data_IF_817554222594
#
_entry.id   IF_817554222594
#
_cell.length_a   1.000
_cell.length_b   1.000
_cell.length_c   1.000
_cell.angle_alpha   90.00
_cell.angle_beta   90.00
_cell.angle_gamma   90.00
#
_symmetry.space_group_name_H-M   'P 1'
#
loop_
_entity.id
_entity.type
_entity.pdbx_description
1 polymer ?
#
# COMPACT_ATOMS: atom_id res chain seq x y z
N UNK A 1 -0.05 -2.12 -12.79
CA UNK A 1 1.38 -2.16 -11.92
C UNK A 1 1.84 -0.68 -11.85
N UNK A 2 2.31 -0.45 -12.93
CA UNK A 2 2.69 1.04 -12.74
C UNK A 2 2.38 2.25 -12.55
N UNK A 3 0.92 1.95 -11.83
CA UNK A 3 0.28 3.31 -11.56
C UNK A 3 0.42 4.07 -10.28
N UNK A 4 0.72 5.29 -10.61
CA UNK A 4 1.57 5.87 -10.03
C UNK A 4 0.61 7.14 -9.46
N UNK A 5 -0.50 6.95 -8.54
CA UNK A 5 -1.58 7.53 -7.64
C UNK A 5 -1.41 7.31 -6.25
N UNK A 6 -0.43 6.39 -5.68
CA UNK A 6 0.24 6.42 -4.59
C UNK A 6 1.12 6.99 -4.19
N UNK A 7 1.94 7.91 -4.96
CA UNK A 7 3.04 8.66 -4.82
C UNK A 7 2.77 9.55 -3.62
N UNK A 8 1.72 9.94 -3.62
CA UNK A 8 1.81 11.24 -2.13
C UNK A 8 1.31 9.99 -1.07
N UNK A 9 0.66 8.66 -0.85
CA UNK A 9 1.30 7.81 0.10
C UNK A 9 2.32 7.30 0.44
N UNK A 10 2.81 6.94 -0.59
CA UNK A 10 4.28 6.76 -0.36
C UNK A 10 5.46 8.06 0.30
N UNK A 11 4.73 9.41 -0.01
CA UNK A 11 5.79 10.30 0.41
C UNK A 11 5.49 10.80 1.58
N UNK A 12 4.12 10.75 2.25
CA UNK A 12 3.19 10.47 3.74
C UNK A 12 4.22 9.58 4.58
N UNK A 13 4.44 8.28 4.14
CA UNK A 13 4.61 6.78 4.67
C UNK A 13 6.20 7.59 4.93
N UNK A 14 6.94 8.16 4.00
CA UNK A 14 8.80 7.83 4.17
C UNK A 14 9.23 9.48 4.94
N UNK A 15 7.69 9.76 5.30
CA UNK A 15 7.73 10.95 6.82
C UNK A 15 8.23 10.94 7.67
N UNK A 16 7.05 9.75 8.10
CA UNK A 16 6.75 8.83 9.20
C UNK A 16 7.65 7.92 9.80
N UNK A 17 8.56 7.68 9.04
CA UNK A 17 9.94 6.53 8.92
C UNK A 17 10.65 7.36 9.70
N UNK A 18 11.19 6.46 11.24
CA UNK A 18 12.08 7.34 12.37
C UNK A 18 13.11 7.46 11.54
N UNK A 19 13.66 8.43 12.03
CA UNK A 19 15.22 9.71 12.02
C UNK A 19 14.55 10.50 10.74
N UNK A 20 13.27 10.90 10.13
CA UNK A 20 12.98 11.26 8.85
C UNK A 20 13.95 11.28 7.74
N UNK A 21 14.62 10.23 7.65
CA UNK A 21 16.06 9.84 6.90
C UNK A 21 15.06 9.68 5.39
N UNK A 22 13.78 9.57 5.21
CA UNK A 22 13.27 9.60 3.67
C UNK A 22 13.84 8.49 3.07
N UNK A 23 14.54 7.01 3.61
CA UNK A 23 15.11 6.33 3.40
C UNK A 23 14.36 4.90 2.36
N UNK A 24 14.11 4.69 1.49
CA UNK A 24 13.54 4.24 0.66
C UNK A 24 13.66 2.52 1.09
N UNK A 25 14.77 2.43 1.59
CA UNK A 25 14.86 1.08 1.63
C UNK A 25 14.77 0.84 3.03
N UNK A 26 13.86 1.09 3.78
CA UNK A 26 13.96 1.13 5.02
C UNK A 26 13.14 -0.04 5.68
N UNK A 27 12.26 -0.51 4.86
CA UNK A 27 11.36 -1.92 4.89
C UNK A 27 12.31 -3.09 4.01
N UNK A 28 13.47 -3.03 3.53
CA UNK A 28 13.88 -3.96 2.52
C UNK A 28 14.48 -5.06 2.99
N UNK A 29 14.88 -4.90 4.70
CA UNK A 29 15.22 -6.06 5.47
C UNK A 29 14.11 -7.04 5.77
N UNK A 30 13.36 -6.22 6.16
CA UNK A 30 12.05 -7.01 5.91
C UNK A 30 11.18 -7.78 5.30
N UNK A 31 11.09 -7.14 3.68
CA UNK A 31 10.50 -7.30 2.38
C UNK A 31 11.03 -8.14 1.82
N UNK A 32 12.72 -7.94 1.20
CA UNK A 32 13.24 -7.60 0.26
C UNK A 32 13.40 -5.96 -0.37
N UNK A 33 12.48 -5.76 -0.44
CA UNK A 33 11.83 -4.89 -1.60
C UNK A 33 12.18 -3.35 -1.23
N UNK A 34 12.39 -2.53 -2.06
CA UNK A 34 11.88 -1.08 -1.10
C UNK A 34 11.03 -0.42 -1.36
N UNK A 35 10.61 0.38 -0.98
CA UNK A 35 9.27 1.27 -0.98
C UNK A 35 9.14 2.26 -2.57
N UNK A 36 8.15 1.42 -2.71
CA UNK A 36 7.98 2.05 -4.19
C UNK A 36 5.93 2.07 -4.56
N UNK A 37 5.83 3.16 -5.54
CA UNK A 37 4.30 3.18 -5.68
C UNK A 37 3.83 1.63 -6.45
N UNK A 38 4.52 1.01 -6.76
CA UNK A 38 4.60 -0.32 -7.77
C UNK A 38 3.85 -1.07 -7.06
N UNK A 39 4.65 -1.87 -5.64
CA UNK A 39 3.89 -2.86 -4.61
C UNK A 39 2.85 -2.45 -4.24
N UNK A 40 1.83 -3.97 -4.09
CA UNK A 40 0.29 -3.84 -3.73
C UNK A 40 -0.23 -3.10 -2.54
N UNK A 41 1.10 -3.08 -1.32
CA UNK A 41 0.86 -2.67 0.11
C UNK A 41 0.26 -0.90 0.08
N UNK A 42 0.95 -0.53 -0.59
CA UNK A 42 0.40 0.87 -1.00
C UNK A 42 -0.90 0.96 -1.58
N UNK A 43 -0.92 0.36 -2.59
CA UNK A 43 -2.70 0.24 -3.29
C UNK A 43 -3.77 0.02 -2.70
N UNK A 44 -3.39 -0.77 -1.73
CA UNK A 44 -4.20 -1.17 -0.68
C UNK A 44 -4.81 -0.40 0.09
N UNK A 45 -3.77 0.45 1.16
CA UNK A 45 -3.61 1.56 1.94
C UNK A 45 -4.27 2.74 0.85
N UNK A 46 -3.59 3.12 0.00
CA UNK A 46 -4.70 4.46 -1.13
C UNK A 46 -6.15 4.00 -0.90
N UNK A 47 -6.30 2.75 -1.48
CA UNK A 47 -7.60 2.75 -1.44
C UNK A 47 -8.42 2.57 -0.01
N UNK A 48 -8.07 1.87 0.76
CA UNK A 48 -8.43 2.82 2.33
C UNK A 48 -8.51 3.88 2.50
N UNK A 49 -7.84 4.80 2.25
CA UNK A 49 -8.03 6.14 2.63
C UNK A 49 -8.78 6.86 1.63
N UNK A 50 -8.87 6.40 0.70
CA UNK A 50 -9.52 7.29 -0.87
C UNK A 50 -10.85 6.71 -1.23
N UNK A 51 -11.37 5.54 -1.14
CA UNK A 51 -12.61 5.09 -1.58
C UNK A 51 -12.97 4.91 -0.10
N UNK A 52 -14.66 5.29 0.59
CA UNK A 52 -15.12 5.21 1.03
C UNK A 52 -16.09 3.62 1.24
N UNK A 53 -16.41 2.91 0.46
CA UNK A 53 -17.11 1.89 0.42
C UNK A 53 -15.78 0.73 0.92
N UNK A 54 -14.57 1.30 0.16
CA UNK A 54 -13.28 0.10 0.72
C UNK A 54 -13.06 0.50 2.17
N UNK A 55 -12.88 1.05 2.53
CA UNK A 55 -13.16 1.75 4.00
C UNK A 55 -14.10 0.72 4.77
N UNK A 56 -15.53 1.38 4.30
CA UNK A 56 -16.67 0.66 5.18
C UNK A 56 -16.83 -0.76 5.04
N UNK A 57 -16.03 -1.65 3.87
CA UNK A 57 -15.68 -3.19 3.80
C UNK A 57 -15.20 -3.41 4.55
N UNK A 58 -13.65 -2.64 5.03
CA UNK A 58 -12.70 -2.89 5.73
C UNK A 58 -13.57 -3.04 7.09
N UNK A 59 -14.01 -1.88 7.84
CA UNK A 59 -14.51 -1.55 8.64
C UNK A 59 -15.18 -2.58 9.37
N UNK A 60 -16.63 -3.14 8.17
CA UNK A 60 -17.08 -4.42 8.57
C UNK A 60 -16.39 -6.04 8.32
N UNK A 61 -15.62 -5.73 8.19
CA UNK A 61 -14.78 -7.49 7.81
C UNK A 61 -15.03 -8.02 6.92
N UNK A 62 -16.29 -7.58 5.59
CA UNK A 62 -16.17 -8.45 4.88
C UNK A 62 -15.55 -7.63 3.48
N UNK A 63 -14.02 -7.38 3.51
CA UNK A 63 -12.70 -6.98 2.52
C UNK A 63 -12.15 -8.09 2.10
N UNK A 64 -11.72 -8.34 1.19
CA UNK A 64 -10.76 -9.06 0.60
C UNK A 64 -9.73 -7.91 0.17
N UNK A 65 -8.45 -8.51 0.09
CA UNK A 65 -7.79 -7.99 -0.68
C UNK A 65 -6.97 -9.36 -1.35
N UNK A 66 -6.23 -9.14 -2.95
CA UNK A 66 -5.69 -10.24 -3.58
C UNK A 66 -4.80 -9.47 -5.06
N UNK A 67 -4.41 -9.83 -5.21
CA UNK A 67 -3.41 -9.77 -6.62
C UNK A 67 -4.41 -10.58 -7.33
N UNK A 68 -4.46 -10.08 -8.66
CA UNK A 68 -5.08 -10.87 -10.17
C UNK A 68 -5.19 -12.71 -9.40
N UNK A 69 -3.79 -12.96 -9.66
CA UNK A 69 -3.80 -14.47 -9.29
C UNK A 69 -5.01 -14.65 -8.48
N UNK A 70 -4.88 -13.95 -6.94
CA UNK A 70 -6.00 -14.63 -5.82
C UNK A 70 -7.47 -13.87 -6.72
N UNK A 71 -7.23 -12.98 -7.18
CA UNK A 71 -8.63 -12.44 -7.71
C UNK A 71 -9.40 -13.65 -8.70
N UNK A 72 -8.45 -14.94 -9.82
CA UNK A 72 -8.84 -15.49 -11.18
C UNK A 72 -9.44 -16.68 -10.09
N UNK A 73 -8.54 -16.66 -8.83
CA UNK A 73 -8.62 -18.27 -8.26
C UNK A 73 -10.26 -18.25 -7.28
N UNK A 74 -10.18 -16.68 -6.75
CA UNK A 74 -11.56 -16.99 -6.13
C UNK A 74 -12.64 -16.41 -6.75
#
# INVERSE_FOLDING_TARGET
WHDMRTTTTLEDLLERIPNRTRNKNYLKPLCGLPLSPYFSALKIRWLIDNVPKVKHAVDAENCAFGTIDTWLIW
#
